data_IF_845310404345
#
_entry.id   IF_845310404345
#
_cell.length_a   1.000
_cell.length_b   1.000
_cell.length_c   1.000
_cell.angle_alpha   90.00
_cell.angle_beta   90.00
_cell.angle_gamma   90.00
#
_symmetry.space_group_name_H-M   'P 1'
#
loop_
_entity.id
_entity.type
_entity.pdbx_description
1 polymer ?
#
# COMPACT_ATOMS: atom_id res chain seq x y z
N UNK A 1 9.59 -7.86 -22.17
CA UNK A 1 9.67 -7.30 -21.50
C UNK A 1 10.17 -7.59 -20.19
N UNK A 2 10.96 -6.55 -19.66
CA UNK A 2 11.65 -6.74 -18.51
C UNK A 2 11.81 -5.65 -18.24
N UNK A 3 11.76 -5.70 -16.48
CA UNK A 3 12.60 -4.56 -15.31
C UNK A 3 13.65 -4.21 -15.23
N UNK A 4 13.92 -3.00 -15.98
CA UNK A 4 15.39 -1.94 -16.48
C UNK A 4 15.42 -1.22 -15.33
N UNK A 5 14.67 -0.70 -14.54
CA UNK A 5 15.28 -0.30 -13.46
C UNK A 5 14.07 0.06 -12.02
N UNK A 6 14.39 0.08 -10.44
CA UNK A 6 13.30 0.16 -9.77
C UNK A 6 14.02 1.38 -9.22
N UNK A 7 12.67 2.22 -8.69
CA UNK A 7 13.38 3.48 -8.09
C UNK A 7 12.38 3.18 -6.66
N UNK A 8 12.55 3.57 -5.74
CA UNK A 8 11.71 3.78 -4.74
C UNK A 8 11.62 5.63 -4.10
N UNK A 9 10.66 5.88 -3.88
CA UNK A 9 10.66 7.95 -3.46
C UNK A 9 9.53 7.62 -2.47
N UNK A 10 10.09 8.19 -1.63
CA UNK A 10 9.16 8.47 -0.08
C UNK A 10 8.03 9.55 -0.35
N UNK A 11 6.72 9.10 0.06
CA UNK A 11 5.74 10.17 -0.06
C UNK A 11 4.87 10.03 1.17
N UNK A 12 3.54 10.09 0.99
CA UNK A 12 2.99 9.85 2.17
C UNK A 12 1.29 9.64 1.61
N UNK A 13 0.76 9.02 2.85
CA UNK A 13 -0.37 8.75 2.82
C UNK A 13 -1.43 9.45 3.31
N UNK A 14 -2.59 9.17 2.68
CA UNK A 14 -4.10 10.42 3.03
C UNK A 14 -4.85 10.14 4.35
N UNK A 15 -3.59 8.96 4.99
CA UNK A 15 -4.10 9.15 6.48
C UNK A 15 -2.63 9.27 7.53
N UNK A 16 -2.98 9.70 8.88
CA UNK A 16 -2.48 10.02 9.82
C UNK A 16 -1.88 8.23 10.48
N UNK A 17 -0.54 8.07 11.03
CA UNK A 17 -0.09 7.22 12.00
C UNK A 17 -0.27 7.56 13.36
N UNK A 18 -1.17 6.79 14.04
CA UNK A 18 -1.72 6.79 15.33
C UNK A 18 -0.80 6.01 16.03
N UNK A 19 -0.36 6.32 17.53
CA UNK A 19 -0.02 5.71 18.51
C UNK A 19 -0.97 5.01 19.95
N UNK A 20 -1.24 4.57 19.12
CA UNK A 20 -3.09 3.24 19.95
C UNK A 20 -2.64 3.02 21.08
N UNK A 21 -1.43 2.68 21.91
CA UNK A 21 -0.94 2.52 23.01
C UNK A 21 -0.99 3.80 24.00
N UNK A 22 -0.14 4.99 23.09
CA UNK A 22 -0.93 6.64 23.86
C UNK A 22 -2.19 6.70 23.68
N UNK A 23 -3.13 6.60 22.79
CA UNK A 23 -4.04 6.70 23.04
C UNK A 23 -5.30 6.46 23.41
N UNK A 24 -4.60 4.82 24.00
CA UNK A 24 -5.69 4.36 25.07
C UNK A 24 -5.49 4.29 26.31
N UNK A 25 -4.22 4.84 26.70
CA UNK A 25 -3.94 5.33 27.70
C UNK A 25 -4.09 6.62 28.84
N UNK A 26 -5.15 7.41 28.28
CA UNK A 26 -5.33 8.84 28.54
C UNK A 26 -4.87 10.16 27.38
N UNK A 27 -4.74 9.77 26.46
CA UNK A 27 -3.93 10.73 25.25
C UNK A 27 -5.10 11.58 25.05
N UNK A 28 -5.30 13.20 25.54
CA UNK A 28 -6.14 14.07 25.22
C UNK A 28 -6.62 14.65 23.66
N UNK A 29 -7.59 14.64 23.17
CA UNK A 29 -7.76 14.79 22.29
C UNK A 29 -7.55 16.69 21.85
N UNK A 30 -7.18 17.04 21.10
CA UNK A 30 -7.09 18.57 20.48
C UNK A 30 -7.16 18.84 19.25
N UNK A 31 -8.35 19.20 18.82
CA UNK A 31 -9.28 18.72 17.45
C UNK A 31 -8.70 17.73 16.14
N UNK A 32 -7.51 17.66 15.61
CA UNK A 32 -6.97 16.74 14.84
C UNK A 32 -5.55 16.20 15.94
N UNK A 33 -5.33 16.44 16.61
CA UNK A 33 -3.73 16.24 17.13
C UNK A 33 -4.38 15.39 18.60
N UNK A 34 -3.68 15.02 19.12
CA UNK A 34 -3.26 14.38 20.65
C UNK A 34 -2.22 15.20 21.12
N UNK A 35 -2.53 15.50 22.75
CA UNK A 35 -1.82 16.08 23.51
C UNK A 35 -1.36 14.66 24.69
N UNK A 36 0.06 14.62 24.73
CA UNK A 36 0.66 13.89 25.54
C UNK A 36 2.31 12.97 24.93
N UNK A 37 2.73 12.13 25.62
CA UNK A 37 4.01 11.25 24.67
C UNK A 37 3.38 10.14 24.30
N UNK A 38 4.32 10.26 23.11
CA UNK A 38 4.11 8.41 22.56
C UNK A 38 4.35 7.56 23.33
N UNK A 39 4.01 6.19 23.00
CA UNK A 39 4.24 4.69 23.80
C UNK A 39 4.81 3.74 23.32
N UNK A 40 4.89 4.41 21.52
CA UNK A 40 5.06 2.80 20.89
C UNK A 40 6.63 3.39 19.82
N UNK A 41 7.32 2.47 20.07
CA UNK A 41 8.50 2.97 19.12
C UNK A 41 8.71 3.14 18.10
N UNK A 42 9.47 3.79 17.58
CA UNK A 42 9.28 5.05 16.12
C UNK A 42 8.33 5.99 16.05
N UNK A 43 7.00 6.44 17.26
CA UNK A 43 6.66 7.72 17.31
C UNK A 43 7.28 9.19 17.55
N UNK A 44 7.08 10.33 17.05
CA UNK A 44 7.83 11.55 18.08
C UNK A 44 6.95 11.63 18.43
N UNK A 45 5.28 11.64 18.03
CA UNK A 45 4.27 12.31 18.69
C UNK A 45 3.03 11.28 18.28
N UNK A 46 1.86 11.33 19.35
CA UNK A 46 1.01 10.19 19.25
C UNK A 46 0.58 10.45 18.18
N UNK A 47 0.25 11.42 17.03
CA UNK A 47 0.02 11.42 15.81
C UNK A 47 0.65 11.99 15.17
N UNK A 48 1.06 11.23 13.82
CA UNK A 48 2.22 11.95 13.04
C UNK A 48 1.67 11.53 11.04
N UNK A 49 2.24 12.80 10.35
CA UNK A 49 1.38 12.04 9.21
C UNK A 49 1.91 10.72 8.35
N UNK A 50 1.47 10.00 7.65
CA UNK A 50 1.30 8.52 7.46
C UNK A 50 2.61 8.75 6.17
N UNK A 51 3.53 8.25 6.61
CA UNK A 51 4.54 7.62 5.20
C UNK A 51 4.48 6.83 4.40
N UNK A 52 4.65 7.16 2.79
CA UNK A 52 4.06 5.87 2.06
C UNK A 52 5.73 5.80 1.07
N UNK A 53 6.02 4.61 0.34
CA UNK A 53 6.73 4.18 -0.41
C UNK A 53 6.20 4.21 -2.25
N UNK A 54 6.64 5.24 -2.57
CA UNK A 54 5.99 5.19 -4.31
C UNK A 54 7.44 4.12 -5.06
N UNK A 55 6.91 3.25 -5.71
CA UNK A 55 7.49 2.02 -6.33
C UNK A 55 7.20 2.64 -7.70
N UNK A 56 8.82 2.99 -8.55
CA UNK A 56 8.47 3.00 -9.81
C UNK A 56 9.34 1.64 -10.93
N UNK A 57 8.61 0.85 -11.61
CA UNK A 57 9.57 0.14 -12.38
C UNK A 57 9.53 0.39 -13.76
N UNK A 58 10.65 0.83 -14.04
CA UNK A 58 11.16 1.22 -15.19
C UNK A 58 11.52 0.09 -16.08
N UNK A 59 10.43 -0.39 -17.26
CA UNK A 59 10.16 -1.43 -18.31
C UNK A 59 10.95 -0.65 -19.25
N UNK A 60 11.86 -2.26 -20.09
CA UNK A 60 12.65 -1.82 -20.81
C UNK A 60 12.81 -1.06 -22.32
N UNK A 61 10.98 -1.11 -22.49
CA UNK A 61 10.58 0.11 -23.60
C UNK A 61 10.14 1.65 -23.35
N UNK A 62 10.30 1.47 -21.99
CA UNK A 62 10.55 3.53 -21.15
C UNK A 62 9.52 3.50 -20.66
N UNK A 63 8.11 2.36 -21.16
CA UNK A 63 7.25 2.30 -20.15
C UNK A 63 7.38 2.44 -18.56
N UNK A 64 6.78 3.23 -17.41
CA UNK A 64 6.59 2.86 -16.12
C UNK A 64 5.45 2.41 -15.11
N UNK A 65 5.85 1.29 -14.93
CA UNK A 65 4.39 0.61 -13.68
C UNK A 65 5.05 1.19 -12.67
N UNK A 66 3.39 1.65 -11.13
CA UNK A 66 3.62 2.40 -10.14
C UNK A 66 3.18 1.56 -9.27
N UNK A 67 3.70 1.60 -7.89
CA UNK A 67 2.77 0.80 -7.07
C UNK A 67 3.38 2.00 -5.38
N UNK A 68 2.41 1.84 -4.96
CA UNK A 68 3.08 2.46 -3.18
C UNK A 68 2.84 1.70 -2.11
N UNK A 69 3.50 1.59 -1.49
CA UNK A 69 3.93 0.90 -0.01
C UNK A 69 2.75 1.78 0.79
N UNK A 70 1.89 1.56 1.32
CA UNK A 70 1.29 2.31 2.08
C UNK A 70 0.91 0.93 3.29
N UNK A 71 0.88 1.89 4.31
CA UNK A 71 0.65 1.02 5.79
C UNK A 71 -0.42 1.07 6.29
N UNK A 72 -1.35 0.81 7.20
CA UNK A 72 -2.75 1.10 7.88
C UNK A 72 -2.01 1.88 9.34
N UNK A 73 -2.72 2.74 9.81
CA UNK A 73 -2.93 3.96 10.83
C UNK A 73 -2.53 3.47 11.61
N UNK A 74 -2.53 2.31 12.26
CA UNK A 74 -2.69 1.55 13.63
C UNK A 74 -1.46 0.66 13.54
N UNK A 75 -0.13 1.63 13.54
CA UNK A 75 0.97 0.39 13.61
C UNK A 75 1.83 -0.13 14.67
N UNK A 76 2.05 -1.66 15.01
CA UNK A 76 2.18 -1.78 16.19
C UNK A 76 1.17 -2.16 16.92
N UNK A 77 0.00 -2.60 16.57
CA UNK A 77 -1.04 -2.73 17.79
C UNK A 77 -1.38 -4.02 16.95
N UNK A 78 -2.18 -4.79 17.80
CA UNK A 78 -2.62 -6.14 17.83
C UNK A 78 -2.17 -6.91 16.69
N UNK A 79 -1.00 -6.99 16.63
CA UNK A 79 0.00 -8.21 15.66
C UNK A 79 0.52 -7.63 14.32
N UNK A 80 0.22 -6.48 14.21
CA UNK A 80 0.15 -5.78 12.81
C UNK A 80 1.62 -5.51 13.05
N UNK A 81 2.39 -4.92 11.74
CA UNK A 81 3.45 -4.49 11.36
C UNK A 81 3.46 -3.20 12.11
N UNK A 82 5.07 -3.08 12.35
CA UNK A 82 5.86 -2.07 12.88
C UNK A 82 5.81 -0.96 11.91
N UNK A 83 5.92 0.76 12.73
CA UNK A 83 5.64 2.01 12.07
C UNK A 83 6.66 2.10 11.05
N UNK A 84 5.86 1.77 9.63
CA UNK A 84 6.42 1.92 8.61
C UNK A 84 6.78 3.68 8.20
N UNK A 85 8.34 3.70 7.95
CA UNK A 85 9.04 5.26 7.71
C UNK A 85 9.77 4.99 6.55
N UNK A 86 9.66 5.64 5.79
CA UNK A 86 10.19 5.36 4.53
C UNK A 86 11.95 5.43 4.62
N UNK A 87 12.71 6.73 5.22
CA UNK A 87 14.00 6.35 6.11
C UNK A 87 14.31 5.23 6.39
N UNK A 88 13.49 4.47 7.09
CA UNK A 88 14.09 3.00 7.53
C UNK A 88 13.86 2.11 6.48
N UNK A 89 12.99 2.07 5.64
CA UNK A 89 12.61 1.33 4.53
C UNK A 89 13.45 1.19 3.23
N UNK A 90 13.36 2.78 2.55
CA UNK A 90 14.18 2.50 1.67
C UNK A 90 15.62 1.89 1.21
N UNK A 91 16.22 2.17 2.56
CA UNK A 91 17.75 1.37 2.36
C UNK A 91 17.23 -0.10 2.46
N UNK A 92 16.75 -0.82 3.51
CA UNK A 92 16.23 -2.20 3.27
C UNK A 92 15.19 -2.68 2.07
N UNK A 93 14.79 -1.79 1.48
CA UNK A 93 13.85 -2.22 -0.11
C UNK A 93 15.04 -2.17 -1.22
N UNK A 94 16.08 -1.37 -0.87
CA UNK A 94 17.10 -1.12 -1.75
C UNK A 94 18.23 -2.17 -1.67
N UNK A 95 18.55 -2.68 -0.47
CA UNK A 95 19.37 -4.10 -0.43
C UNK A 95 18.49 -5.12 -0.88
N UNK A 96 17.18 -5.22 -0.43
CA UNK A 96 16.79 -6.81 -0.22
C UNK A 96 15.60 -6.91 -1.75
N UNK A 97 15.19 -5.77 -1.89
CA UNK A 97 14.09 -6.18 -2.90
C UNK A 97 14.02 -5.56 -4.48
N UNK A 98 15.04 -4.72 -3.94
CA UNK A 98 15.61 -4.22 -5.86
C UNK A 98 16.24 -5.30 -6.37
N UNK A 99 17.15 -5.71 -5.81
CA UNK A 99 17.71 -7.31 -6.94
C UNK A 99 17.05 -8.21 -6.91
N UNK A 100 15.89 -8.61 -6.14
CA UNK A 100 15.18 -9.64 -6.34
C UNK A 100 13.89 -8.76 -7.85
N UNK A 101 13.84 -7.48 -8.06
CA UNK A 101 13.07 -7.37 -9.42
C UNK A 101 13.18 -6.91 -10.56
N UNK A 102 15.02 -6.57 -9.95
CA UNK A 102 16.10 -6.07 -11.60
C UNK A 102 16.16 -6.78 -12.59
N UNK A 103 16.07 -6.86 -13.67
CA UNK A 103 16.15 -7.68 -14.82
C UNK A 103 15.21 -8.82 -14.61
N UNK A 104 13.85 -8.99 -14.10
CA UNK A 104 12.75 -9.94 -13.86
C UNK A 104 11.87 -9.61 -15.26
N UNK A 105 12.05 -11.12 -16.19
CA UNK A 105 11.11 -10.63 -16.84
C UNK A 105 9.52 -10.41 -16.37
N UNK A 106 8.53 -9.49 -17.30
CA UNK A 106 7.46 -9.68 -17.00
C UNK A 106 6.50 -10.71 -17.54
N UNK A 107 5.96 -11.66 -16.59
CA UNK A 107 5.22 -12.80 -17.33
C UNK A 107 3.81 -12.82 -16.96
N UNK A 108 3.01 -13.21 -15.87
CA UNK A 108 1.85 -13.16 -15.52
C UNK A 108 1.77 -12.35 -14.13
N UNK A 109 0.94 -11.88 -13.47
CA UNK A 109 0.87 -10.99 -12.29
C UNK A 109 0.40 -11.87 -10.89
N UNK A 110 -0.43 -13.05 -11.52
CA UNK A 110 -0.41 -14.21 -10.24
C UNK A 110 0.75 -15.07 -9.59
N UNK A 111 1.58 -15.26 -10.59
CA UNK A 111 3.09 -16.03 -10.34
C UNK A 111 4.13 -15.03 -9.48
N UNK A 112 4.09 -13.92 -10.69
CA UNK A 112 5.08 -13.09 -10.05
C UNK A 112 5.08 -12.71 -8.32
N UNK A 113 2.93 -12.20 -8.02
CA UNK A 113 3.15 -11.89 -6.77
C UNK A 113 3.35 -12.65 -6.38
N UNK A 114 2.78 -14.19 -6.41
CA UNK A 114 2.59 -15.51 -5.87
C UNK A 114 4.63 -15.65 -4.96
N UNK A 115 5.05 -15.48 -6.25
CA UNK A 115 7.16 -15.35 -5.76
C UNK A 115 7.41 -14.55 -5.26
N UNK A 116 6.71 -13.51 -5.32
CA UNK A 116 7.60 -12.25 -4.19
C UNK A 116 6.61 -12.29 -2.91
N UNK A 117 5.63 -12.59 -2.90
CA UNK A 117 4.87 -13.02 -1.67
C UNK A 117 5.42 -14.00 -0.55
N UNK A 118 6.40 -15.08 -1.23
CA UNK A 118 6.53 -16.04 -0.50
C UNK A 118 8.41 -15.53 -0.31
N UNK A 119 9.31 -14.40 -0.27
CA UNK A 119 9.83 -13.63 -0.21
C UNK A 119 10.26 -13.66 1.41
N UNK A 120 11.27 -14.09 1.94
CA UNK A 120 11.52 -13.69 3.22
C UNK A 120 13.13 -13.19 3.19
N UNK A 121 13.07 -12.48 3.90
CA UNK A 121 14.64 -11.45 4.72
C UNK A 121 14.71 -11.83 6.18
N UNK A 122 16.02 -12.44 5.99
CA UNK A 122 16.35 -13.31 8.08
C UNK A 122 15.55 -14.14 8.43
N UNK A 123 14.63 -15.04 7.26
CA UNK A 123 13.73 -15.75 7.88
C UNK A 123 12.36 -15.39 8.02
N UNK A 124 12.35 -13.79 8.19
CA UNK A 124 11.07 -13.17 8.66
C UNK A 124 10.46 -12.72 7.06
N UNK A 125 9.08 -12.93 6.85
CA UNK A 125 8.04 -11.90 6.26
C UNK A 125 8.54 -10.68 5.85
N UNK A 126 8.29 -10.46 4.53
CA UNK A 126 7.74 -8.64 4.40
C UNK A 126 6.81 -8.23 5.05
N UNK A 127 7.40 -6.45 5.19
CA UNK A 127 6.16 -5.84 5.79
C UNK A 127 4.98 -5.73 4.70
N UNK A 128 3.84 -5.44 5.51
CA UNK A 128 2.89 -6.07 4.71
C UNK A 128 2.72 -4.77 3.75
N UNK A 129 2.80 -3.86 3.64
CA UNK A 129 3.04 -2.14 3.31
C UNK A 129 3.40 -2.74 1.66
N UNK A 130 5.08 -3.34 2.25
CA UNK A 130 6.12 -3.03 0.77
C UNK A 130 5.52 -4.78 0.08
N UNK A 131 4.93 -5.76 0.82
CA UNK A 131 3.96 -6.89 -0.46
C UNK A 131 3.31 -6.52 -0.79
N UNK A 132 2.28 -5.15 -0.47
CA UNK A 132 0.70 -4.55 -1.10
C UNK A 132 1.50 -3.65 -2.24
N UNK A 133 2.70 -2.83 -1.85
CA UNK A 133 2.98 -1.42 -2.92
C UNK A 133 3.45 -2.76 -4.55
N UNK A 134 4.61 -3.65 -3.87
CA UNK A 134 5.13 -4.53 -5.09
C UNK A 134 4.54 -4.91 -5.78
N UNK A 135 2.74 -5.75 -4.95
CA UNK A 135 2.34 -6.30 -5.79
C UNK A 135 1.49 -5.61 -6.60
N UNK A 136 1.30 -4.50 -6.53
CA UNK A 136 0.88 -3.12 -7.18
C UNK A 136 1.55 -2.74 -8.58
N UNK A 137 2.89 -2.76 -8.10
CA UNK A 137 3.43 -2.52 -9.04
C UNK A 137 3.79 -3.51 -10.29
N UNK A 138 3.90 -4.69 -9.80
CA UNK A 138 3.61 -5.72 -10.41
C UNK A 138 2.65 -6.12 -11.63
N UNK A 139 1.28 -5.96 -10.74
CA UNK A 139 0.45 -5.84 -11.73
C UNK A 139 0.26 -5.05 -12.26
N UNK A 140 0.22 -3.59 -12.15
CA UNK A 140 0.77 -2.27 -13.55
C UNK A 140 1.37 -2.64 -14.72
N UNK A 141 3.16 -3.53 -14.21
CA UNK A 141 3.57 -3.88 -15.35
C UNK A 141 2.90 -5.40 -16.11
N UNK A 142 2.13 -6.05 -15.70
CA UNK A 142 1.84 -6.78 -16.51
C UNK A 142 0.38 -5.93 -17.35
N UNK A 143 -0.61 -5.57 -16.82
CA UNK A 143 -1.27 -4.45 -17.75
C UNK A 143 -0.72 -3.63 -18.42
N UNK A 144 0.78 -3.21 -18.40
CA UNK A 144 1.05 -2.56 -19.13
C UNK A 144 1.92 -3.18 -20.61
N UNK A 145 2.54 -4.62 -20.18
CA UNK A 145 2.75 -5.46 -21.14
C UNK A 145 1.63 -5.71 -22.25
N UNK A 146 0.49 -6.36 -21.53
CA UNK A 146 -0.37 -7.30 -22.30
C UNK A 146 -1.65 -5.78 -22.93
N UNK A 147 -1.39 -4.71 -22.42
CA UNK A 147 -1.97 -3.38 -23.21
C UNK A 147 -3.39 -3.65 -22.59
N UNK A 148 -3.92 -4.03 -21.44
CA UNK A 148 -5.31 -3.91 -21.24
C UNK A 148 -5.39 -3.26 -19.37
N UNK A 149 -6.27 -3.11 -18.58
CA UNK A 149 -6.77 -2.56 -17.82
C UNK A 149 -6.48 -3.91 -16.62
N UNK A 150 -5.89 -3.04 -15.25
CA UNK A 150 -5.76 -4.14 -13.95
C UNK A 150 -6.64 -4.87 -14.28
N UNK A 151 -7.90 -4.54 -13.70
CA UNK A 151 -9.17 -5.29 -13.67
C UNK A 151 -9.35 -6.52 -14.61
N UNK A 152 -8.79 -6.20 -16.53
CA UNK A 152 -8.86 -7.49 -17.08
C UNK A 152 -7.93 -8.43 -16.65
N UNK A 153 -6.53 -7.63 -16.02
CA UNK A 153 -5.26 -9.05 -16.02
C UNK A 153 -5.65 -9.95 -14.67
N UNK A 154 -6.68 -9.28 -13.63
CA UNK A 154 -7.23 -9.67 -12.63
C UNK A 154 -8.07 -10.75 -13.21
N UNK A 155 -9.36 -10.45 -13.72
CA UNK A 155 -9.87 -10.88 -14.41
C UNK A 155 -9.40 -12.84 -15.24
N UNK A 156 -8.54 -12.37 -16.31
CA UNK A 156 -7.67 -13.24 -16.80
C UNK A 156 -7.35 -14.27 -16.41
N UNK A 157 -6.08 -14.08 -15.15
CA UNK A 157 -5.27 -14.77 -14.41
C UNK A 157 -6.10 -15.44 -13.04
N UNK A 158 -7.58 -15.18 -12.34
CA UNK A 158 -7.85 -15.78 -11.39
C UNK A 158 -9.54 -16.18 -11.85
N UNK A 159 -9.82 -15.60 -12.71
CA UNK A 159 -11.34 -15.81 -13.05
C UNK A 159 -11.33 -15.97 -14.49
N UNK A 160 -10.77 -16.62 -15.37
CA UNK A 160 -11.04 -16.56 -16.85
C UNK A 160 -12.63 -16.57 -17.44
N UNK A 161 -13.62 -17.24 -16.96
CA UNK A 161 -14.09 -17.45 -17.27
C UNK A 161 -15.91 -16.44 -17.19
N UNK A 162 -15.48 -15.27 -16.39
CA UNK A 162 -16.20 -14.25 -16.02
C UNK A 162 -16.13 -13.36 -17.46
N UNK A 163 -17.02 -13.72 -17.73
CA UNK A 163 -17.68 -13.25 -19.05
C UNK A 163 -17.58 -11.71 -19.37
N UNK A 164 -18.59 -11.07 -18.09
CA UNK A 164 -19.14 -9.82 -17.99
C UNK A 164 -18.37 -9.41 -16.71
N UNK A 165 -17.84 -7.94 -16.76
CA UNK A 165 -17.47 -7.18 -15.39
C UNK A 165 -18.95 -6.32 -15.01
N UNK A 166 -19.80 -6.88 -13.89
CA UNK A 166 -20.90 -6.08 -13.25
C UNK A 166 -20.25 -5.00 -12.55
N UNK A 167 -20.96 -4.00 -12.49
CA UNK A 167 -20.91 -2.93 -12.03
C UNK A 167 -20.95 -3.17 -10.47
N UNK A 168 -20.10 -3.06 -9.59
CA UNK A 168 -19.96 -3.45 -8.58
C UNK A 168 -20.80 -2.09 -7.47
N UNK A 169 -21.74 -2.13 -6.56
CA UNK A 169 -22.06 -0.97 -5.63
C UNK A 169 -20.89 -0.27 -5.53
N UNK A 170 -20.85 0.76 -4.84
CA UNK A 170 -20.33 2.08 -3.90
C UNK A 170 -20.31 1.58 -2.50
N UNK A 171 -19.79 1.48 -1.75
CA UNK A 171 -19.79 1.61 -0.04
C UNK A 171 -18.67 2.70 0.36
N UNK A 172 -19.79 3.02 0.76
CA UNK A 172 -19.33 4.57 1.45
C UNK A 172 -19.37 4.62 3.37
N UNK A 173 -18.57 5.45 3.66
CA UNK A 173 -18.66 5.41 5.59
C UNK A 173 -18.71 6.90 5.79
N UNK A 174 -19.51 7.16 6.52
CA UNK A 174 -19.40 8.69 7.18
C UNK A 174 -17.97 9.06 7.68
N UNK A 175 -17.34 8.32 8.38
CA UNK A 175 -15.79 8.94 9.18
C UNK A 175 -16.65 9.13 10.55
N UNK A 176 -15.55 10.33 11.07
CA UNK A 176 -15.98 10.77 12.40
C UNK A 176 -16.81 12.11 12.46
N UNK A 177 -16.97 12.79 11.13
CA UNK A 177 -18.04 13.46 10.77
C UNK A 177 -19.43 12.92 10.16
N UNK A 178 -19.98 12.46 10.89
CA UNK A 178 -21.15 11.90 10.87
C UNK A 178 -22.46 12.43 10.26
N UNK A 179 -22.85 13.41 9.97
CA UNK A 179 -24.15 14.17 9.84
C UNK A 179 -23.58 14.96 8.66
N UNK A 180 -22.22 15.67 8.42
CA UNK A 180 -22.36 16.13 7.25
C UNK A 180 -22.02 15.14 5.73
N UNK A 181 -21.40 14.42 6.24
CA UNK A 181 -20.91 13.29 5.49
C UNK A 181 -22.19 12.61 5.10
N UNK A 182 -22.87 12.10 5.86
CA UNK A 182 -24.34 11.79 5.17
C UNK A 182 -24.88 12.46 4.39
N UNK A 183 -25.15 13.81 4.24
CA UNK A 183 -26.00 14.62 3.79
C UNK A 183 -25.21 14.46 2.27
N UNK A 184 -23.40 14.34 2.06
CA UNK A 184 -22.59 14.37 1.04
C UNK A 184 -23.26 13.29 0.36
N UNK A 185 -23.17 11.89 1.28
CA UNK A 185 -23.69 10.26 0.49
C UNK A 185 -24.97 10.74 -0.28
N UNK A 186 -25.63 11.35 0.78
CA UNK A 186 -27.21 11.41 -0.08
C UNK A 186 -27.57 12.30 -1.19
N UNK A 187 -26.89 13.10 -1.46
CA UNK A 187 -26.14 14.34 -2.78
C UNK A 187 -25.82 13.59 -3.77
N UNK A 188 -24.50 12.24 -3.58
CA UNK A 188 -24.31 11.94 -4.29
C UNK A 188 -24.41 10.75 -5.08
N UNK A 189 -26.33 10.25 -4.30
CA UNK A 189 -26.86 9.02 -4.73
C UNK A 189 -25.59 7.75 -4.35
N UNK A 190 -24.96 8.18 -3.30
CA UNK A 190 -24.15 6.74 -2.81
C UNK A 190 -25.21 5.60 -2.43
N UNK A 191 -25.22 3.87 -3.24
CA UNK A 191 -25.35 2.71 -2.71
C UNK A 191 -25.16 2.32 -0.74
#
# INVERSE_FOLDING_TARGET
MKIKEVIFTKSYTGFYFDDQKAIKKDAIHDGFLYVGEPLTDGFEKIRVPGEAISIQLILDDGSVAIGDCAAVQYSGAGGRDPLFLADTYIPFMETYIKPFLLNQEITNFKEMANAFDQLKVSGKRLHTAIRYGVSQALLSAVSLKEKITLAEVIRNEYNPNLEILKSIPIFAQTGDDRYTNVDKMILKEVD
#
